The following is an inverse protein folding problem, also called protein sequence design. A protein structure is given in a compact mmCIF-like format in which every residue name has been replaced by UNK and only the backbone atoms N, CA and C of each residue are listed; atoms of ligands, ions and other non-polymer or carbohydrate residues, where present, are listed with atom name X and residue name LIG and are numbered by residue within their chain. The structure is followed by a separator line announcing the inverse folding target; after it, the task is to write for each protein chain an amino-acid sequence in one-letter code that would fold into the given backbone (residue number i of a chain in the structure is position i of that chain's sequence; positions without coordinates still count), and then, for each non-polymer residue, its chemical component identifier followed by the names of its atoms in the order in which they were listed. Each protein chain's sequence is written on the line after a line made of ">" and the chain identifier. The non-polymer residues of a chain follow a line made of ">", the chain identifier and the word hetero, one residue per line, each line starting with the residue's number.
data_IF_977517449976
#
_entry.id   IF_977517449976
#
_cell.length_a   1.000
_cell.length_b   1.000
_cell.length_c   1.000
_cell.angle_alpha   90.00
_cell.angle_beta   90.00
_cell.angle_gamma   90.00
#
_symmetry.space_group_name_H-M   'P 1'
#
loop_
_entity.id
_entity.type
_entity.pdbx_description
1 polymer ?
#
# COMPACT_ATOMS: atom_id res chain seq x y z
N UNK A 1 -34.34 -50.27 17.95
CA UNK A 1 -35.44 -49.54 17.04
C UNK A 1 -34.82 -48.08 16.97
N UNK A 2 -34.29 -47.82 15.77
CA UNK A 2 -34.45 -47.74 14.96
C UNK A 2 -35.68 -46.37 14.37
N UNK A 3 -34.94 -45.35 14.04
CA UNK A 3 -36.07 -44.26 13.07
C UNK A 3 -35.36 -43.10 13.47
N UNK A 4 -34.54 -41.92 12.26
CA UNK A 4 -35.03 -40.55 11.80
C UNK A 4 -34.25 -40.70 10.26
N UNK A 5 -35.41 -40.50 9.80
CA UNK A 5 -34.69 -40.31 7.68
C UNK A 5 -34.66 -38.71 7.87
N UNK A 6 -34.05 -38.62 6.28
CA UNK A 6 -34.24 -37.82 5.75
C UNK A 6 -34.04 -36.32 6.12
N UNK A 7 -33.63 -35.12 5.39
CA UNK A 7 -33.17 -35.56 3.69
C UNK A 7 -32.31 -34.19 3.46
N UNK A 8 -31.21 -34.83 2.29
CA UNK A 8 -30.09 -33.58 2.46
C UNK A 8 -30.56 -33.26 0.57
N UNK A 9 -30.72 -31.74 0.51
CA UNK A 9 -30.79 -31.00 -0.69
C UNK A 9 -29.79 -30.36 -1.24
N UNK A 10 -29.09 -30.95 -2.22
CA UNK A 10 -28.01 -30.14 -2.80
C UNK A 10 -28.41 -28.74 -3.81
N UNK A 11 -28.14 -28.00 -3.75
CA UNK A 11 -28.24 -26.83 -4.41
C UNK A 11 -27.51 -26.57 -5.31
N UNK A 12 -27.00 -26.90 -6.71
CA UNK A 12 -25.68 -26.29 -7.30
C UNK A 12 -25.87 -25.19 -8.20
N UNK A 13 -25.27 -24.32 -7.87
CA UNK A 13 -25.25 -22.94 -9.09
C UNK A 13 -24.43 -23.10 -9.68
N UNK A 14 -24.41 -22.83 -10.59
CA UNK A 14 -23.11 -22.97 -12.28
C UNK A 14 -23.13 -21.64 -12.07
N UNK A 15 -21.69 -21.28 -11.85
CA UNK A 15 -21.03 -20.07 -11.79
C UNK A 15 -20.49 -19.51 -13.33
N UNK A 16 -21.51 -18.69 -13.80
CA UNK A 16 -20.94 -18.51 -15.40
C UNK A 16 -18.89 -17.63 -15.25
N UNK A 17 -18.18 -17.88 -15.98
CA UNK A 17 -17.57 -17.22 -15.68
C UNK A 17 -17.35 -15.63 -16.69
N UNK A 18 -16.84 -14.50 -15.73
CA UNK A 18 -16.90 -13.41 -15.70
C UNK A 18 -15.45 -13.08 -16.29
N UNK A 19 -15.89 -12.75 -17.68
CA UNK A 19 -15.12 -12.04 -18.64
C UNK A 19 -14.06 -10.94 -18.39
N UNK A 20 -12.73 -10.77 -18.14
CA UNK A 20 -11.83 -9.86 -18.17
C UNK A 20 -12.70 -8.43 -18.58
N UNK A 21 -13.16 -7.21 -18.22
CA UNK A 21 -13.90 -6.14 -18.76
C UNK A 21 -12.14 -4.84 -18.63
N UNK A 22 -11.78 -5.37 -20.12
CA UNK A 22 -10.74 -4.55 -20.65
C UNK A 22 -11.37 -2.73 -20.44
N UNK A 23 -10.80 -2.43 -19.47
CA UNK A 23 -11.48 -1.14 -19.65
C UNK A 23 -10.99 -0.37 -20.72
N UNK A 24 -12.24 0.54 -21.29
CA UNK A 24 -11.55 0.92 -22.54
C UNK A 24 -10.76 2.30 -22.12
N UNK A 25 -9.55 2.62 -23.59
CA UNK A 25 -8.93 3.68 -23.33
C UNK A 25 -9.53 5.00 -23.42
N UNK A 26 -10.71 5.30 -22.58
CA UNK A 26 -11.36 6.62 -22.54
C UNK A 26 -10.31 7.63 -21.87
N UNK A 27 -10.01 8.87 -22.21
CA UNK A 27 -9.66 10.20 -21.40
C UNK A 27 -9.80 9.46 -19.97
N UNK A 28 -8.28 10.08 -19.23
CA UNK A 28 -7.91 9.99 -17.93
C UNK A 28 -8.82 10.92 -16.90
N UNK A 29 -9.76 10.35 -16.33
CA UNK A 29 -10.56 10.88 -15.51
C UNK A 29 -9.95 11.62 -14.18
N UNK A 30 -10.26 12.37 -13.93
CA UNK A 30 -9.75 13.23 -12.75
C UNK A 30 -9.83 12.24 -11.25
N UNK A 31 -8.44 11.46 -11.08
CA UNK A 31 -8.47 11.15 -9.54
C UNK A 31 -8.69 12.17 -8.16
N UNK A 32 -9.43 11.85 -7.41
CA UNK A 32 -10.16 12.58 -6.43
C UNK A 32 -10.00 11.73 -5.13
N UNK A 33 -9.71 12.62 -3.87
CA UNK A 33 -9.65 12.06 -2.84
C UNK A 33 -9.69 13.09 -1.92
N UNK A 34 -10.69 12.41 -0.43
CA UNK A 34 -11.12 13.33 0.81
C UNK A 34 -9.38 14.15 1.22
N UNK A 35 -8.86 12.87 1.19
CA UNK A 35 -7.09 13.79 1.62
C UNK A 35 -6.45 14.43 1.15
N UNK A 36 -6.92 15.09 -0.55
CA UNK A 36 -6.06 15.32 -1.12
C UNK A 36 -5.71 16.95 -1.19
N UNK A 37 -6.95 17.81 -0.58
CA UNK A 37 -7.09 19.32 -0.45
C UNK A 37 -6.15 19.58 0.74
N UNK A 38 -6.59 18.45 1.65
CA UNK A 38 -5.28 18.95 2.92
C UNK A 38 -3.64 18.94 2.75
N UNK A 39 -3.59 17.78 1.94
CA UNK A 39 -2.15 17.18 1.87
C UNK A 39 -1.22 18.37 0.64
N UNK A 40 -1.94 18.43 -0.70
CA UNK A 40 -1.43 19.01 -1.80
C UNK A 40 -2.07 20.60 -1.90
N UNK A 41 -3.10 20.77 -1.56
CA UNK A 41 -4.67 21.68 -1.53
C UNK A 41 -4.90 21.79 -2.63
N UNK A 42 -5.19 20.65 -3.62
CA UNK A 42 -6.08 20.10 -4.47
C UNK A 42 -6.74 18.95 -4.46
N UNK A 43 -8.20 19.42 -5.30
CA UNK A 43 -8.90 18.20 -4.71
C UNK A 43 -9.05 17.02 -6.48
N UNK A 44 -8.29 17.31 -7.47
CA UNK A 44 -8.54 16.73 -8.15
C UNK A 44 -6.87 16.61 -9.13
N UNK A 45 -6.83 15.16 -9.37
CA UNK A 45 -5.27 14.73 -9.95
C UNK A 45 -5.88 13.81 -11.75
N UNK A 46 -4.52 14.52 -12.19
CA UNK A 46 -5.14 13.63 -13.50
C UNK A 46 -4.83 11.91 -12.93
N UNK A 47 -5.63 11.03 -14.10
CA UNK A 47 -5.62 9.69 -13.78
C UNK A 47 -4.00 9.53 -14.80
N UNK A 48 -3.82 8.66 -14.10
CA UNK A 48 -2.70 7.89 -14.54
C UNK A 48 -2.64 6.63 -15.43
N UNK A 49 -1.70 6.47 -16.77
CA UNK A 49 -1.72 5.57 -17.68
C UNK A 49 -1.50 4.34 -16.91
N UNK A 50 -2.22 3.35 -17.25
CA UNK A 50 -1.52 2.15 -15.96
C UNK A 50 -0.86 0.71 -17.25
N UNK A 51 -0.07 1.43 -17.74
CA UNK A 51 0.82 0.99 -19.02
C UNK A 51 2.00 0.08 -17.87
N UNK A 52 2.20 -1.21 -17.89
CA UNK A 52 3.47 -1.78 -16.83
C UNK A 52 4.70 -0.54 -17.09
N UNK A 53 5.05 -0.37 -17.97
CA UNK A 53 6.39 0.11 -18.12
C UNK A 53 6.74 1.79 -17.65
N UNK A 54 5.76 2.40 -17.15
CA UNK A 54 6.14 3.49 -16.14
C UNK A 54 6.20 3.33 -14.54
N UNK A 55 6.81 3.88 -14.20
CA UNK A 55 6.56 3.85 -12.66
C UNK A 55 5.54 5.07 -11.98
N UNK A 56 4.68 4.04 -11.26
CA UNK A 56 3.51 4.80 -10.29
C UNK A 56 3.50 4.97 -8.67
N UNK A 57 3.37 6.41 -8.44
CA UNK A 57 3.26 5.81 -7.04
C UNK A 57 2.42 6.03 -6.10
N UNK A 58 1.52 5.40 -5.63
CA UNK A 58 0.03 5.32 -5.24
C UNK A 58 -0.05 5.34 -3.56
N UNK A 59 -1.01 6.79 -3.41
CA UNK A 59 -0.89 7.29 -1.67
C UNK A 59 -2.76 6.69 -1.73
N UNK A 60 -2.70 5.31 -0.51
CA UNK A 60 -3.71 5.30 -0.24
C UNK A 60 -3.99 5.78 1.46
N UNK A 61 -5.22 5.78 1.67
CA UNK A 61 -5.62 6.37 2.74
C UNK A 61 -5.87 5.00 3.44
N UNK A 62 -5.66 4.39 3.83
CA UNK A 62 -6.10 2.96 4.99
C UNK A 62 -6.73 2.79 6.36
N UNK A 63 -6.70 4.06 6.72
CA UNK A 63 -7.45 4.62 7.68
C UNK A 63 -8.72 4.80 8.25
N UNK A 64 -9.43 4.63 7.55
CA UNK A 64 -11.07 5.07 7.53
C UNK A 64 -11.69 5.21 8.80
N UNK A 65 -11.95 4.87 9.87
CA UNK A 65 -12.80 4.99 11.05
C UNK A 65 -11.32 5.32 12.02
N UNK A 66 -10.67 4.08 11.80
CA UNK A 66 -9.54 4.37 12.74
C UNK A 66 -8.80 5.76 12.45
N UNK A 67 -8.73 6.61 11.68
CA UNK A 67 -8.20 7.83 11.54
C UNK A 67 -8.32 8.69 12.50
N UNK A 68 -9.71 8.90 12.70
CA UNK A 68 -10.50 9.67 14.22
C UNK A 68 -9.86 8.98 15.38
N UNK A 69 -9.99 7.96 15.85
CA UNK A 69 -9.23 7.52 16.97
C UNK A 69 -7.53 7.84 17.21
N UNK A 70 -6.92 8.00 15.95
CA UNK A 70 -5.68 7.94 16.21
C UNK A 70 -5.59 9.74 16.06
N UNK A 71 -6.36 10.62 15.69
CA UNK A 71 -6.48 11.89 15.82
C UNK A 71 -6.81 12.45 17.21
N UNK A 72 -7.40 11.49 17.86
CA UNK A 72 -7.79 11.92 19.70
C UNK A 72 -6.70 11.61 20.50
N UNK A 73 -5.95 10.66 19.77
CA UNK A 73 -4.78 9.90 20.95
C UNK A 73 -3.55 10.74 20.50
N UNK A 74 -3.13 11.44 19.40
CA UNK A 74 -1.88 12.19 19.03
C UNK A 74 -2.67 13.98 19.20
N UNK A 75 -3.92 14.01 20.06
CA UNK A 75 -4.20 15.13 19.94
C UNK A 75 -4.24 16.35 18.50
N UNK A 76 -4.21 15.79 17.27
CA UNK A 76 -4.20 16.49 16.13
C UNK A 76 -5.23 16.08 14.70
N UNK A 77 -5.73 16.64 14.50
CA UNK A 77 -6.46 16.55 13.33
C UNK A 77 -5.64 15.37 12.01
N UNK A 78 -5.58 14.09 11.68
CA UNK A 78 -5.19 13.52 10.81
C UNK A 78 -5.81 13.32 9.85
N UNK A 79 -5.54 13.77 8.64
CA UNK A 79 -5.89 13.93 7.48
C UNK A 79 -6.25 12.09 6.62
N UNK A 80 -5.79 11.57 7.37
CA UNK A 80 -5.66 9.84 6.53
C UNK A 80 -4.75 9.33 7.57
N UNK A 81 -4.44 7.98 7.06
CA UNK A 81 -3.57 6.93 7.44
C UNK A 81 -2.32 6.46 6.65
N UNK A 82 -1.52 7.49 6.25
CA UNK A 82 -0.82 6.86 4.84
C UNK A 82 -0.14 5.05 4.62
N UNK A 83 -0.87 4.31 3.42
CA UNK A 83 0.04 3.56 2.98
C UNK A 83 0.45 4.09 1.54
N UNK A 84 1.71 3.76 1.24
CA UNK A 84 2.12 4.22 -0.24
C UNK A 84 2.62 3.08 -0.49
N UNK A 85 2.45 2.66 -1.92
CA UNK A 85 2.59 1.40 -2.95
C UNK A 85 3.62 1.73 -4.06
N UNK A 86 4.38 1.24 -4.85
CA UNK A 86 5.24 1.97 -5.89
C UNK A 86 4.61 0.70 -7.08
N UNK A 87 4.23 0.68 -7.80
CA UNK A 87 3.49 0.41 -9.24
C UNK A 87 4.62 0.26 -10.16
N UNK A 88 5.36 -0.52 -10.72
CA UNK A 88 6.29 -1.13 -11.87
C UNK A 88 5.91 -2.71 -12.37
N UNK A 89 6.32 -2.47 -13.90
CA UNK A 89 6.37 -3.79 -14.16
C UNK A 89 5.44 -5.01 -14.00
N UNK A 90 4.08 -4.56 -13.75
CA UNK A 90 2.78 -4.82 -13.38
C UNK A 90 3.19 -5.42 -11.72
N UNK A 91 3.87 -4.89 -11.38
CA UNK A 91 4.11 -5.42 -9.76
C UNK A 91 3.99 -3.90 -8.55
N UNK A 92 3.58 -4.01 -7.53
CA UNK A 92 3.64 -3.34 -6.17
C UNK A 92 4.42 -3.56 -5.47
N UNK A 93 5.17 -2.93 -5.09
CA UNK A 93 6.25 -2.70 -4.05
C UNK A 93 5.50 -1.74 -2.91
N UNK A 94 6.07 -2.50 -1.51
CA UNK A 94 5.72 -1.34 -0.57
C UNK A 94 6.52 -2.30 0.72
N UNK A 95 6.68 -1.50 1.86
CA UNK A 95 7.33 -1.70 2.87
C UNK A 95 6.33 -2.18 4.12
N UNK A 96 6.29 -3.09 4.81
CA UNK A 96 4.92 -3.70 5.86
C UNK A 96 5.93 -4.16 6.89
N UNK A 97 6.03 -5.36 7.63
CA UNK A 97 6.97 -6.01 7.99
C UNK A 97 8.21 -6.39 7.31
N UNK A 98 7.85 -6.38 6.29
CA UNK A 98 9.51 -6.62 5.29
C UNK A 98 8.98 -5.98 3.76
N UNK A 99 9.71 -6.04 3.10
CA UNK A 99 9.52 -5.60 1.53
C UNK A 99 8.45 -6.03 1.24
N UNK A 100 7.68 -5.93 0.55
CA UNK A 100 6.52 -7.26 -0.14
C UNK A 100 6.21 -6.40 -1.77
N UNK A 101 6.42 -7.80 -2.35
CA UNK A 101 6.45 -7.82 -3.73
C UNK A 101 4.76 -8.31 -4.27
N UNK A 102 3.77 -7.34 -4.92
CA UNK A 102 2.54 -7.93 -5.09
C UNK A 102 2.26 -7.59 -6.32
N UNK A 103 1.19 -8.63 -7.07
CA UNK A 103 0.86 -7.91 -8.27
C UNK A 103 0.27 -6.65 -8.25
N UNK A 104 0.11 -6.30 -9.21
CA UNK A 104 -1.11 -4.68 -9.03
C UNK A 104 -2.28 -5.35 -9.37
N UNK A 105 -2.55 -6.24 -9.99
CA UNK A 105 -4.13 -6.43 -10.00
C UNK A 105 -4.50 -7.33 -9.17
N UNK A 106 -3.65 -7.96 -7.97
CA UNK A 106 -4.24 -8.27 -6.70
C UNK A 106 -4.08 -6.89 -5.32
N UNK A 107 -3.52 -6.37 -5.51
CA UNK A 107 -3.50 -4.92 -4.51
C UNK A 107 -4.48 -3.91 -4.93
N UNK A 108 -4.69 -3.69 -6.64
CA UNK A 108 -6.17 -2.91 -6.86
C UNK A 108 -7.38 -3.67 -6.48
N UNK A 109 -7.68 -4.61 -6.47
CA UNK A 109 -9.12 -5.56 -6.07
C UNK A 109 -8.83 -5.51 -4.13
N UNK A 110 -7.73 -5.58 -3.38
CA UNK A 110 -7.60 -5.71 -1.97
C UNK A 110 -8.03 -4.21 -1.98
N UNK A 111 -7.47 -3.04 -2.35
CA UNK A 111 -7.13 -1.62 -1.82
C UNK A 111 -8.11 -0.88 -2.72
N UNK A 112 -9.69 -1.59 -4.03
CA UNK A 112 -10.30 -0.75 -4.05
C UNK A 112 -11.51 0.14 -3.38
N UNK A 113 -11.70 -0.01 -2.65
CA UNK A 113 -12.63 0.29 -1.58
C UNK A 113 -12.07 1.80 -0.80
N UNK A 114 -10.49 1.63 -0.66
CA UNK A 114 -9.50 2.85 -0.19
C UNK A 114 -9.55 3.87 -1.24
N UNK A 115 -9.78 4.91 -0.32
CA UNK A 115 -9.20 6.19 -1.26
C UNK A 115 -7.65 6.47 -1.67
N UNK A 116 -7.52 6.76 -2.68
CA UNK A 116 -6.04 6.90 -3.05
C UNK A 116 -6.05 7.58 -4.32
N UNK A 117 -4.34 7.88 -4.31
CA UNK A 117 -4.51 9.21 -5.50
C UNK A 117 -3.33 8.33 -5.88
N UNK A 118 -3.04 8.00 -7.40
CA UNK A 118 -1.65 7.56 -8.22
C UNK A 118 -0.94 8.96 -8.71
N UNK A 119 0.68 8.96 -8.74
CA UNK A 119 1.21 10.08 -9.46
C UNK A 119 2.21 9.44 -10.50
N UNK A 120 2.21 9.24 -11.66
CA UNK A 120 2.94 8.93 -13.03
C UNK A 120 4.46 9.05 -12.80
N UNK A 121 4.97 8.96 -12.20
CA UNK A 121 6.60 9.40 -12.40
C UNK A 121 7.54 9.13 -13.53
N UNK A 122 7.34 9.22 -14.84
CA UNK A 122 7.35 8.90 -16.21
C UNK A 122 8.12 7.11 -16.21
N UNK A 123 9.23 6.86 -17.15
CA UNK A 123 9.36 5.38 -17.52
C UNK A 123 10.45 4.92 -15.90
N UNK A 124 10.77 4.34 -16.51
CA UNK A 124 11.84 3.43 -15.48
C UNK A 124 13.47 3.38 -15.96
N UNK A 125 14.44 3.91 -15.45
CA UNK A 125 15.53 3.68 -15.62
C UNK A 125 16.53 2.65 -15.36
N UNK A 126 15.60 1.70 -15.15
CA UNK A 126 16.49 0.25 -14.62
C UNK A 126 15.18 -0.93 -15.25
N UNK A 127 15.72 -1.70 -15.51
CA UNK A 127 15.18 -3.06 -15.98
C UNK A 127 14.22 -3.61 -14.95
N UNK A 128 13.41 -4.46 -15.03
CA UNK A 128 12.59 -5.44 -14.38
C UNK A 128 13.70 -6.52 -13.36
N UNK A 129 14.46 -7.01 -14.40
CA UNK A 129 15.06 -8.20 -13.95
C UNK A 129 16.38 -7.39 -12.79
N UNK A 130 16.80 -6.27 -13.36
CA UNK A 130 17.74 -5.09 -11.99
C UNK A 130 17.01 -4.72 -11.10
N UNK A 131 15.64 -4.37 -11.20
CA UNK A 131 15.05 -4.06 -9.73
C UNK A 131 14.76 -5.46 -8.72
N UNK A 132 14.30 -6.16 -9.12
CA UNK A 132 14.54 -7.91 -8.62
C UNK A 132 15.55 -7.98 -8.27
N UNK A 133 16.78 -7.77 -8.33
CA UNK A 133 18.18 -8.28 -7.82
C UNK A 133 18.40 -7.07 -7.29
N UNK A 134 18.11 -5.45 -6.79
CA UNK A 134 18.10 -5.31 -6.29
C UNK A 134 17.56 -5.18 -5.13
N UNK A 135 15.94 -5.57 -4.91
CA UNK A 135 15.12 -5.38 -4.25
C UNK A 135 15.31 -7.02 -3.21
N UNK A 136 16.09 -7.59 -4.20
CA UNK A 136 16.33 -9.46 -3.19
C UNK A 136 18.22 -8.82 -2.44
N UNK A 137 18.77 -7.71 -2.84
CA UNK A 137 20.08 -7.48 -2.12
C UNK A 137 19.81 -7.89 -1.01
N UNK A 138 21.21 -8.29 -0.39
CA UNK A 138 21.53 -8.24 1.55
C UNK A 138 21.86 -6.96 1.47
N UNK A 139 22.17 -6.45 1.00
CA UNK A 139 22.04 -4.66 1.30
C UNK A 139 20.98 -3.60 1.59
N UNK A 140 20.05 -3.71 0.69
CA UNK A 140 18.50 -3.17 0.66
C UNK A 140 18.25 -4.34 1.93
N UNK A 141 17.74 -5.62 1.90
CA UNK A 141 16.84 -6.26 2.75
C UNK A 141 17.81 -6.12 4.22
N UNK A 142 19.06 -6.26 4.43
CA UNK A 142 19.10 -5.74 5.93
C UNK A 142 18.79 -4.53 6.42
N UNK A 143 18.46 -3.60 5.61
CA UNK A 143 17.89 -2.15 6.19
C UNK A 143 16.77 -2.72 6.49
N UNK A 144 15.55 -2.84 5.49
CA UNK A 144 14.20 -3.10 5.73
C UNK A 144 14.16 -4.06 6.52
N UNK A 145 14.24 -4.62 7.14
CA UNK A 145 13.80 -5.82 8.34
C UNK A 145 12.63 -5.33 9.12
N UNK A 146 11.90 -6.52 9.88
CA UNK A 146 10.75 -6.07 10.31
C UNK A 146 11.09 -5.24 11.69
N UNK A 147 12.08 -5.63 12.82
CA UNK A 147 12.61 -4.66 13.29
C UNK A 147 13.08 -3.21 13.38
N UNK A 148 13.65 -3.42 11.98
CA UNK A 148 13.96 -1.57 11.73
C UNK A 148 12.66 -0.84 11.47
N UNK A 149 11.21 -1.54 11.64
CA UNK A 149 10.02 -0.89 11.29
C UNK A 149 10.23 0.43 12.29
N UNK A 150 9.28 1.64 11.63
CA UNK A 150 9.40 2.52 12.60
C UNK A 150 7.98 3.96 12.27
N UNK A 151 6.85 3.41 12.79
CA UNK A 151 6.02 4.54 11.90
C UNK A 151 6.12 6.00 11.37
N UNK A 152 7.27 6.43 12.23
CA UNK A 152 7.43 8.09 12.66
C UNK A 152 8.59 8.45 11.30
N UNK A 153 9.78 7.73 11.11
CA UNK A 153 11.06 7.69 10.16
C UNK A 153 11.50 6.46 9.05
N UNK A 154 10.76 4.97 9.43
CA UNK A 154 11.29 3.81 8.64
C UNK A 154 10.28 3.17 8.38
N UNK A 155 8.82 2.92 7.50
CA UNK A 155 7.75 2.73 7.06
C UNK A 155 7.43 2.99 5.52
N UNK A 156 6.59 2.35 5.37
CA UNK A 156 6.09 2.63 3.59
C UNK A 156 6.26 3.53 2.61
N UNK A 157 5.93 4.63 3.69
CA UNK A 157 6.09 6.36 2.71
C UNK A 157 7.70 6.30 2.89
N UNK A 158 7.90 5.91 3.46
CA UNK A 158 9.99 6.42 3.43
C UNK A 158 10.36 5.48 2.24
N UNK A 159 10.20 4.00 2.23
CA UNK A 159 10.52 2.98 1.24
C UNK A 159 9.78 3.19 -0.08
N UNK A 160 9.17 3.99 -0.08
CA UNK A 160 8.37 4.63 -1.59
C UNK A 160 9.30 5.58 -2.14
N UNK A 161 9.70 6.49 -1.11
CA UNK A 161 10.58 7.41 -1.96
C UNK A 161 12.13 6.49 -2.35
N UNK A 162 12.42 5.65 -1.13
CA UNK A 162 13.96 4.65 -1.48
C UNK A 162 13.93 3.97 -2.89
N UNK A 163 12.53 3.04 -3.25
CA UNK A 163 12.22 2.87 -4.76
C UNK A 163 12.14 3.79 -5.70
N UNK A 164 11.05 4.87 -5.25
CA UNK A 164 11.23 5.25 -6.81
C UNK A 164 12.57 6.58 -6.96
N UNK A 165 13.44 6.69 -5.97
CA UNK A 165 14.75 7.20 -6.27
C UNK A 165 15.42 6.48 -7.09
N UNK A 166 15.35 5.36 -6.59
CA UNK A 166 16.22 3.61 -7.42
C UNK A 166 15.88 3.65 -9.31
N UNK A 167 14.38 3.69 -9.40
CA UNK A 167 13.94 3.51 -10.46
C UNK A 167 13.62 4.29 -11.07
N UNK A 168 13.52 6.00 -10.95
CA UNK A 168 13.16 7.05 -12.15
C UNK A 168 14.44 7.76 -11.89
N UNK A 169 14.72 8.82 -13.15
CA UNK A 169 15.53 9.69 -13.12
C UNK A 169 15.62 10.73 -12.10
N UNK A 170 14.30 11.48 -12.28
CA UNK A 170 14.49 12.74 -11.02
C UNK A 170 13.52 12.18 -9.69
N UNK A 171 13.43 11.13 -9.15
CA UNK A 171 13.00 10.28 -7.88
C UNK A 171 11.83 10.68 -7.64
N UNK A 172 10.87 10.74 -6.73
CA UNK A 172 9.95 11.70 -6.19
C UNK A 172 9.91 12.99 -5.68
N UNK A 173 8.87 13.59 -7.00
CA UNK A 173 8.62 14.93 -6.08
C UNK A 173 8.49 15.38 -4.78
N UNK A 174 9.39 16.78 -3.88
CA UNK A 174 9.31 16.75 -2.70
C UNK A 174 7.76 16.82 -1.86
N UNK A 175 7.15 18.33 -3.32
CA UNK A 175 6.26 18.62 -3.35
C UNK A 175 5.19 17.44 -2.92
N UNK A 176 4.64 16.40 -3.98
CA UNK A 176 4.24 15.18 -4.09
C UNK A 176 4.18 14.23 -2.50
N UNK A 177 5.16 13.86 -1.68
CA UNK A 177 5.79 13.47 -0.87
C UNK A 177 5.75 13.63 0.49
N UNK A 178 6.27 14.99 0.39
CA UNK A 178 6.61 15.42 2.04
C UNK A 178 5.30 15.46 2.29
N UNK A 179 4.13 16.00 2.13
CA UNK A 179 2.63 16.12 2.67
C UNK A 179 2.42 14.70 3.37
N UNK A 180 2.81 13.75 2.47
CA UNK A 180 2.36 12.64 2.92
C UNK A 180 3.58 11.76 4.01
N UNK A 181 4.91 11.86 3.87
CA UNK A 181 5.58 11.98 4.90
C UNK A 181 5.26 12.19 6.41
N UNK A 182 4.86 13.97 6.58
CA UNK A 182 4.32 14.67 7.16
C UNK A 182 3.44 14.27 7.95
N UNK A 183 2.43 13.58 7.75
CA UNK A 183 1.04 12.66 8.26
C UNK A 183 1.73 12.02 9.71
N UNK A 184 2.51 11.16 9.17
CA UNK A 184 3.43 10.21 10.32
C UNK A 184 4.68 10.81 10.94
N UNK A 185 5.31 11.47 10.58
CA UNK A 185 6.71 12.31 11.39
C UNK A 185 6.30 13.23 12.13
N UNK A 186 4.90 13.88 12.13
CA UNK A 186 4.40 15.39 12.80
C UNK A 186 2.69 14.32 13.25
N UNK A 187 2.72 13.88 13.36
CA UNK A 187 1.47 12.76 14.09
C UNK A 187 1.38 13.28 15.58
N UNK A 188 2.35 13.59 16.30
CA UNK A 188 2.78 13.80 18.07
C UNK A 188 3.10 15.43 18.21
N UNK A 189 3.36 15.95 16.91
CA UNK A 189 4.29 17.37 16.79
C UNK A 189 3.29 18.43 17.95
N UNK A 190 1.75 18.15 18.28
CA UNK A 190 0.95 19.31 19.13
C UNK A 190 1.49 18.56 20.48
N UNK A 191 1.36 17.20 20.76
CA UNK A 191 1.61 17.02 22.08
C UNK A 191 2.65 17.51 23.18
N UNK A 192 2.90 17.78 24.50
CA UNK A 192 3.88 18.37 25.07
C UNK A 192 5.62 17.14 24.93
N UNK A 193 6.69 17.85 25.09
CA UNK A 193 7.56 17.02 24.24
C UNK A 193 7.85 15.83 25.42
N UNK A 194 7.49 15.87 26.56
CA UNK A 194 7.52 14.46 27.53
C UNK A 194 6.31 13.57 27.33
N UNK A 195 5.04 13.56 26.62
CA UNK A 195 4.32 13.36 25.98
C UNK A 195 4.56 12.47 24.49
N UNK A 196 5.30 13.56 23.69
CA UNK A 196 5.86 12.91 22.38
C UNK A 196 7.25 11.70 22.70
N UNK A 197 8.25 12.06 23.93
CA UNK A 197 9.25 11.02 24.12
C UNK A 197 8.50 9.55 24.44
N UNK A 198 7.34 9.93 25.73
CA UNK A 198 6.43 8.19 25.89
C UNK A 198 5.87 7.92 24.69
N UNK A 199 5.26 8.38 24.17
CA UNK A 199 4.31 8.12 22.77
C UNK A 199 5.37 7.66 21.87
N UNK A 200 6.12 8.12 21.22
CA UNK A 200 7.11 7.71 19.96
C UNK A 200 7.01 6.00 20.14
N UNK A 201 7.70 5.25 21.20
CA UNK A 201 7.97 4.14 21.70
C UNK A 201 6.37 3.48 21.31
N UNK A 202 5.66 3.78 22.19
CA UNK A 202 3.88 3.55 22.22
C UNK A 202 3.56 3.41 20.85
N UNK A 203 3.48 4.32 19.95
CA UNK A 203 2.57 4.54 19.13
C UNK A 203 3.29 3.57 17.86
N UNK A 204 4.67 3.39 18.20
CA UNK A 204 5.37 2.63 17.37
C UNK A 204 5.23 1.22 17.20
N UNK A 205 4.70 0.78 18.44
CA UNK A 205 4.27 -0.74 19.29
C UNK A 205 2.56 -1.05 18.33
N UNK A 206 2.16 0.15 18.78
CA UNK A 206 0.55 0.34 18.61
C UNK A 206 0.48 0.20 16.48
N UNK A 207 1.52 1.20 15.97
CA UNK A 207 1.08 1.19 14.56
C UNK A 207 1.05 0.35 14.43
N UNK A 208 2.84 -0.41 14.66
CA UNK A 208 3.01 -1.95 14.14
C UNK A 208 2.11 -3.40 14.58
N UNK A 209 1.52 -2.62 15.38
CA UNK A 209 0.28 -3.93 15.24
C UNK A 209 -0.53 -3.59 14.40
N UNK A 210 -1.10 -2.50 14.53
CA UNK A 210 -2.28 -2.21 12.87
C UNK A 210 -1.98 -2.61 12.22
N UNK A 211 -0.43 -2.25 11.25
CA UNK A 211 -0.13 -2.25 9.84
C UNK A 211 0.28 -3.52 9.55
N UNK A 212 1.28 -4.46 10.45
CA UNK A 212 1.58 -5.60 10.63
C UNK A 212 0.33 -7.07 10.52
N UNK A 213 -0.70 -6.43 11.82
CA UNK A 213 -1.83 -7.26 11.66
C UNK A 213 -2.92 -7.47 9.89
N UNK A 214 -2.54 -6.25 10.30
CA UNK A 214 -3.32 -5.36 8.60
C UNK A 214 -2.64 -6.76 7.06
N UNK A 215 -1.08 -6.24 7.76
CA UNK A 215 -0.35 -7.08 6.36
C UNK A 215 0.07 -8.67 6.84
N UNK A 216 -0.40 -9.07 7.82
CA UNK A 216 -0.39 -10.80 8.18
C UNK A 216 -2.09 -11.50 7.72
N UNK A 217 -2.83 -10.47 8.34
CA UNK A 217 -4.16 -10.89 8.03
C UNK A 217 -4.47 -11.05 6.73
N UNK A 218 -3.79 -10.10 5.61
CA UNK A 218 -4.46 -9.96 4.29
C UNK A 218 -3.50 -10.28 3.89
N UNK A 219 -2.27 -11.26 4.60
CA UNK A 219 -1.80 -11.90 3.28
C UNK A 219 -1.81 -13.06 2.43
N UNK A 220 -2.81 -14.03 3.60
CA UNK A 220 -3.65 -15.18 3.12
C UNK A 220 -4.51 -14.99 1.87
N UNK A 221 -5.48 -13.62 2.51
CA UNK A 221 -6.20 -13.04 1.26
C UNK A 221 -5.67 -12.70 -0.35
N UNK A 222 -4.40 -11.86 0.05
CA UNK A 222 -3.30 -11.55 -1.07
C UNK A 222 -3.18 -12.90 -2.13
N UNK A 223 -2.60 -13.83 -1.32
CA UNK A 223 -2.07 -15.44 -1.92
C UNK A 223 -3.47 -16.37 -2.20
N UNK A 224 -4.22 -15.95 -2.00
CA UNK A 224 -5.44 -17.06 -2.51
C UNK A 224 -5.85 -16.44 -3.76
N UNK A 225 -6.23 -14.55 -3.40
CA UNK A 225 -6.16 -14.31 -5.01
C UNK A 225 -5.04 -14.15 -6.06
N UNK A 226 -3.73 -14.18 -5.39
CA UNK A 226 -2.92 -14.46 -6.87
C UNK A 226 -3.49 -16.03 -7.35
N UNK A 227 -3.34 -17.28 -6.86
CA UNK A 227 -3.68 -18.05 -7.17
C UNK A 227 -5.15 -18.36 -8.25
N UNK A 228 -6.27 -17.43 -7.77
CA UNK A 228 -6.94 -17.48 -8.53
C UNK A 228 -6.71 -16.98 -9.83
N UNK A 229 -6.33 -15.74 -9.82
CA UNK A 229 -5.71 -15.24 -11.12
C UNK A 229 -4.78 -16.02 -11.83
N UNK A 230 -4.09 -16.83 -11.30
CA UNK A 230 -3.02 -17.64 -11.87
C UNK A 230 -1.40 -16.40 -12.00
N UNK A 231 -1.68 -16.06 -11.01
CA UNK A 231 -0.45 -14.94 -11.04
C UNK A 231 0.28 -15.11 -10.24
N UNK A 232 1.82 -15.36 -10.79
CA UNK A 232 2.93 -15.74 -9.77
C UNK A 232 3.36 -14.56 -9.00
N UNK A 233 3.53 -14.93 -7.55
CA UNK A 233 3.88 -13.46 -6.74
C UNK A 233 5.01 -13.16 -7.17
N UNK A 234 5.63 -11.85 -7.32
CA UNK A 234 6.58 -11.73 -7.91
C UNK A 234 7.77 -11.61 -6.84
N UNK A 235 8.84 -12.29 -7.21
CA UNK A 235 9.99 -12.86 -6.69
C UNK A 235 9.97 -12.50 -5.13
N UNK A 236 9.58 -13.79 -4.31
CA UNK A 236 10.14 -13.90 -3.07
C UNK A 236 10.50 -15.87 -3.02
N UNK A 237 11.78 -16.14 -3.86
CA UNK A 237 12.52 -16.95 -3.90
C UNK A 237 13.37 -16.81 -1.93
N UNK A 238 12.61 -17.28 -1.02
CA UNK A 238 13.20 -17.44 0.11
C UNK A 238 13.21 -19.35 -0.34
N UNK A 239 14.28 -19.18 -0.56
CA UNK A 239 15.14 -21.11 0.01
C UNK A 239 15.87 -20.95 1.20
#
# INVERSE_FOLDING_TARGET
>A
MCRYLALAAAASALVAPSMPTTRPRTALHAQTAEFAQPLWGRDNFDDVDESSDTVKCTVYNIGGELTQVLSLTCSKQLPMIPHVGVRLYGTEYFYSDVIESRPVAVMQDMLEDFPQVSFDLGPATITEQELEEWIASDALQSQWQPESYNVFDHNCNHFARVICDKVTENGLEESLMRPVIAVTEEMLSELPEWRKNLGKGFMNQITRLVVVSWGRATRAKKKALAEQKKLEEGGSMMT
#
